data_IF_410610038894
#
_entry.id   IF_410610038894
#
_cell.length_a   1.000
_cell.length_b   1.000
_cell.length_c   1.000
_cell.angle_alpha   90.00
_cell.angle_beta   90.00
_cell.angle_gamma   90.00
#
_symmetry.space_group_name_H-M   'P 1'
#
loop_
_entity.id
_entity.type
_entity.pdbx_description
1 polymer ?
#
# COMPACT_ATOMS: atom_id res chain seq x y z
N UNK A 1 36.89 21.95 9.22
CA UNK A 1 36.87 23.08 8.83
C UNK A 1 35.95 23.87 8.22
N UNK A 2 34.36 24.44 8.02
CA UNK A 2 33.63 24.43 6.67
C UNK A 2 34.66 26.06 6.19
N UNK A 3 34.60 26.15 4.61
CA UNK A 3 35.22 27.12 3.87
C UNK A 3 34.51 28.80 4.91
N UNK A 4 35.30 29.94 4.86
CA UNK A 4 34.67 31.01 5.62
C UNK A 4 34.45 31.46 4.10
N UNK A 5 33.46 32.49 4.24
CA UNK A 5 32.27 32.60 3.33
C UNK A 5 32.77 34.27 3.82
N UNK A 6 33.68 34.32 2.58
CA UNK A 6 34.29 35.50 2.36
C UNK A 6 33.33 36.76 1.47
N UNK A 7 32.26 38.18 2.04
CA UNK A 7 31.92 38.84 1.51
C UNK A 7 32.00 39.88 0.19
N UNK A 8 33.41 39.51 0.11
CA UNK A 8 33.77 40.25 -1.34
C UNK A 8 33.97 39.36 -1.99
N UNK A 9 33.71 38.11 -2.17
CA UNK A 9 33.31 37.12 -3.45
C UNK A 9 32.01 37.14 -3.86
N UNK A 10 31.99 37.09 -5.10
CA UNK A 10 30.31 37.45 -6.16
C UNK A 10 29.98 35.73 -6.03
N UNK A 11 29.06 35.57 -5.54
CA UNK A 11 28.33 34.35 -5.21
C UNK A 11 26.51 34.52 -5.39
N UNK A 12 26.31 33.58 -6.54
CA UNK A 12 24.59 33.58 -7.10
C UNK A 12 24.62 32.03 -6.69
N UNK A 13 22.97 31.83 -6.07
CA UNK A 13 22.13 30.77 -6.05
C UNK A 13 21.55 31.03 -7.59
N UNK A 14 22.03 29.53 -8.00
CA UNK A 14 21.82 29.08 -9.49
C UNK A 14 20.20 27.92 -9.23
N UNK A 15 20.35 27.10 -8.04
CA UNK A 15 19.00 25.90 -7.67
C UNK A 15 19.48 25.39 -6.86
N UNK A 16 18.07 25.33 -6.36
CA UNK A 16 17.87 24.54 -5.35
C UNK A 16 17.20 22.95 -5.60
N UNK A 17 17.77 21.97 -5.40
CA UNK A 17 18.27 19.96 -5.31
C UNK A 17 17.32 20.30 -4.22
N UNK A 18 15.88 19.41 -4.75
CA UNK A 18 14.61 19.17 -4.07
C UNK A 18 14.57 17.68 -3.33
N UNK A 19 14.69 17.27 -1.89
CA UNK A 19 14.19 15.93 -1.74
C UNK A 19 13.32 15.02 -2.38
N UNK A 20 13.88 14.18 -2.92
CA UNK A 20 13.05 12.94 -3.78
C UNK A 20 12.37 12.10 -3.60
N UNK A 21 12.74 12.05 -1.79
CA UNK A 21 11.97 11.24 -0.62
C UNK A 21 10.10 11.46 -0.04
N UNK A 22 8.98 11.69 -1.40
CA UNK A 22 8.03 12.20 -1.17
C UNK A 22 7.28 10.55 -0.64
N UNK A 23 6.06 10.88 -0.02
CA UNK A 23 4.97 9.69 0.11
C UNK A 23 4.17 8.87 -1.04
N UNK A 24 4.00 7.54 -1.15
CA UNK A 24 4.38 7.07 -2.06
C UNK A 24 2.92 6.35 -1.67
N UNK A 25 1.83 6.20 -2.70
CA UNK A 25 0.42 5.41 -2.12
C UNK A 25 -0.10 4.59 -3.26
N UNK A 26 0.25 3.69 -3.20
CA UNK A 26 0.32 2.89 -3.96
C UNK A 26 -1.03 1.98 -4.12
N UNK A 27 -0.92 1.53 -2.88
CA UNK A 27 -1.66 0.03 -2.11
C UNK A 27 -2.56 1.00 -1.81
N UNK A 28 -3.11 2.12 -1.44
CA UNK A 28 -3.87 3.02 -0.43
C UNK A 28 -5.03 3.46 -1.70
N UNK A 29 -3.97 4.20 -2.63
CA UNK A 29 -5.07 4.34 -3.91
C UNK A 29 -5.71 3.45 -5.21
N UNK A 30 -5.15 1.98 -4.51
CA UNK A 30 -5.67 1.17 -5.92
C UNK A 30 -6.40 0.09 -5.26
N UNK A 31 -6.59 -0.48 -4.00
CA UNK A 31 -7.22 -0.98 -3.15
C UNK A 31 -7.75 -0.26 -2.08
N UNK A 32 -7.85 1.30 -1.77
CA UNK A 32 -8.84 1.31 -1.29
C UNK A 32 -9.06 3.14 -1.46
N UNK A 33 -10.07 3.01 -2.67
CA UNK A 33 -10.17 4.41 -3.40
C UNK A 33 -11.32 5.07 -2.74
N UNK A 34 -11.93 4.59 -1.68
CA UNK A 34 -13.21 5.13 -1.33
C UNK A 34 -13.17 5.95 -0.13
N UNK A 35 -13.49 7.03 0.07
CA UNK A 35 -13.35 7.71 1.41
C UNK A 35 -14.79 7.74 1.78
N UNK A 36 -14.92 7.72 3.01
CA UNK A 36 -16.56 7.79 3.93
C UNK A 36 -15.80 8.53 5.13
N UNK A 37 -16.79 9.76 5.07
CA UNK A 37 -16.74 10.42 6.45
C UNK A 37 -17.88 10.46 7.28
N UNK A 38 -17.80 10.25 8.93
CA UNK A 38 -18.71 10.11 9.42
C UNK A 38 -18.54 11.16 10.85
N UNK A 39 -19.38 11.47 11.26
CA UNK A 39 -20.31 12.76 12.55
C UNK A 39 -19.87 12.05 13.92
N UNK A 40 -19.83 10.82 13.43
CA UNK A 40 -19.89 9.88 14.94
C UNK A 40 -18.52 9.01 15.08
N UNK A 41 -17.97 8.70 16.37
CA UNK A 41 -16.94 8.22 16.99
C UNK A 41 -16.93 6.85 16.46
N UNK A 42 -17.71 6.28 16.11
CA UNK A 42 -17.92 4.29 15.83
C UNK A 42 -18.57 4.76 14.36
N UNK A 43 -17.79 3.61 13.74
CA UNK A 43 -18.34 3.22 11.96
C UNK A 43 -18.72 1.51 11.96
N UNK A 44 -19.35 1.35 11.92
CA UNK A 44 -20.13 -0.32 11.22
C UNK A 44 -19.88 -0.57 9.53
N UNK A 45 -19.21 -1.45 9.70
CA UNK A 45 -19.63 -2.14 8.58
C UNK A 45 -20.66 -3.53 8.78
N UNK A 46 -20.97 -3.72 7.49
CA UNK A 46 -22.31 -5.00 7.24
C UNK A 46 -21.35 -6.23 6.06
N UNK A 47 -21.23 -7.39 6.53
CA UNK A 47 -20.43 -8.09 6.02
C UNK A 47 -21.63 -9.19 5.95
N UNK A 48 -21.76 -9.30 4.34
CA UNK A 48 -23.10 -10.52 3.87
C UNK A 48 -22.26 -11.60 3.92
N UNK A 49 -22.18 -12.38 4.82
CA UNK A 49 -22.07 -13.63 4.64
C UNK A 49 -22.74 -14.87 3.69
N UNK A 50 -22.22 -14.76 2.28
CA UNK A 50 -22.72 -15.20 1.39
C UNK A 50 -22.60 -16.71 1.27
N UNK A 51 -22.86 -17.95 1.56
CA UNK A 51 -22.54 -18.97 1.17
C UNK A 51 -23.15 -19.37 -0.47
N UNK A 52 -22.18 -20.23 -1.49
CA UNK A 52 -22.71 -20.83 -2.76
C UNK A 52 -24.30 -22.17 -2.43
N UNK A 53 -24.99 -21.69 -2.88
CA UNK A 53 -26.70 -22.25 -2.24
C UNK A 53 -26.88 -22.76 -3.85
N UNK A 54 -27.19 -24.15 -3.88
CA UNK A 54 -28.04 -24.88 -4.99
C UNK A 54 -29.51 -24.85 -4.47
N UNK A 55 -30.38 -24.28 -5.36
CA UNK A 55 -31.67 -24.10 -5.09
C UNK A 55 -32.19 -26.25 -4.93
N UNK A 56 -33.01 -26.29 -3.99
CA UNK A 56 -33.57 -27.91 -4.20
C UNK A 56 -34.36 -27.98 -5.13
N UNK A 57 -34.47 -28.98 -6.02
CA UNK A 57 -35.63 -29.76 -7.13
C UNK A 57 -36.19 -30.43 -6.53
N UNK A 58 -37.75 -29.94 -6.45
CA UNK A 58 -38.72 -30.29 -5.91
C UNK A 58 -40.16 -30.58 -6.77
N UNK A 59 -40.65 -31.78 -6.33
CA UNK A 59 -41.72 -31.99 -7.14
C UNK A 59 -42.63 -31.20 -7.20
N UNK A 60 -43.55 -31.25 -8.26
CA UNK A 60 -44.97 -30.15 -7.99
C UNK A 60 -45.78 -30.13 -7.23
N UNK A 61 -45.92 -31.64 -6.82
CA UNK A 61 -47.04 -32.35 -5.93
C UNK A 61 -46.74 -32.23 -4.26
N UNK A 62 -45.20 -31.79 -3.72
CA UNK A 62 -44.71 -32.15 -2.90
C UNK A 62 -44.40 -30.59 -2.23
N UNK A 63 -45.01 -29.95 -0.95
CA UNK A 63 -44.36 -28.63 -0.51
C UNK A 63 -43.03 -28.63 -0.75
N UNK A 64 -42.45 -27.21 -1.32
CA UNK A 64 -40.75 -26.91 -1.25
C UNK A 64 -39.92 -27.12 0.06
N UNK A 65 -38.94 -27.29 0.04
CA UNK A 65 -38.22 -27.37 1.46
C UNK A 65 -37.86 -25.61 1.44
N UNK A 66 -37.90 -25.63 2.94
CA UNK A 66 -37.44 -24.03 3.76
C UNK A 66 -35.97 -24.08 3.21
N UNK A 67 -35.66 -23.06 2.38
CA UNK A 67 -34.44 -22.55 2.41
C UNK A 67 -34.32 -21.32 3.53
N UNK A 68 -32.95 -21.34 4.04
CA UNK A 68 -32.99 -20.12 5.45
C UNK A 68 -32.29 -19.14 4.30
N UNK A 69 -32.92 -17.47 5.07
CA UNK A 69 -32.26 -16.82 4.42
C UNK A 69 -30.67 -16.62 5.12
N UNK A 70 -30.45 -15.19 4.35
CA UNK A 70 -28.78 -14.46 4.19
C UNK A 70 -28.79 -14.21 5.34
N UNK A 71 -27.66 -14.45 6.09
CA UNK A 71 -27.07 -13.64 7.68
C UNK A 71 -25.75 -12.76 7.31
N UNK A 72 -26.52 -11.30 8.21
CA UNK A 72 -25.13 -10.58 7.63
C UNK A 72 -24.38 -10.19 9.06
N UNK A 73 -23.59 -10.06 9.24
CA UNK A 73 -22.84 -9.33 10.56
C UNK A 73 -22.48 -8.03 10.26
N UNK A 74 -22.46 -7.62 11.31
CA UNK A 74 -22.33 -5.84 11.79
C UNK A 74 -21.24 -6.02 13.00
N UNK A 75 -19.99 -5.57 12.32
CA UNK A 75 -18.92 -5.12 12.71
C UNK A 75 -18.82 -3.89 13.33
N UNK A 76 -18.88 -2.95 14.76
CA UNK A 76 -18.41 -1.63 14.67
C UNK A 76 -17.13 -1.85 15.17
N UNK A 77 -16.20 -0.80 14.60
CA UNK A 77 -14.66 -0.16 15.30
C UNK A 77 -14.37 1.60 15.49
N UNK A 78 -14.00 1.62 15.88
CA UNK A 78 -13.45 3.01 16.92
C UNK A 78 -12.52 3.44 15.37
N UNK A 79 -12.23 4.35 14.63
CA UNK A 79 -10.85 4.23 13.89
C UNK A 79 -9.94 5.09 15.30
N UNK A 80 -8.84 4.88 14.82
CA UNK A 80 -7.17 5.60 15.38
C UNK A 80 -7.35 6.68 15.24
N UNK A 81 -7.16 7.89 16.19
CA UNK A 81 -6.84 8.94 16.20
C UNK A 81 -5.16 9.69 16.25
N UNK A 82 -5.15 10.02 14.20
CA UNK A 82 -3.48 10.27 14.00
C UNK A 82 -3.55 11.96 13.92
N UNK A 83 -2.37 12.10 14.85
CA UNK A 83 -1.84 13.66 15.10
C UNK A 83 -0.91 13.98 14.97
N UNK A 84 0.07 15.18 14.11
CA UNK A 84 1.01 15.18 14.38
C UNK A 84 1.09 17.15 14.77
N UNK A 85 1.87 17.02 15.77
CA UNK A 85 1.94 18.59 15.95
C UNK A 85 3.76 19.01 16.27
N UNK A 86 3.38 20.20 15.11
CA UNK A 86 4.86 20.87 15.81
C UNK A 86 5.30 22.21 15.81
N UNK A 87 6.06 22.85 16.86
CA UNK A 87 6.17 23.88 17.52
C UNK A 87 6.82 25.22 16.40
N UNK A 88 6.06 26.09 16.04
CA UNK A 88 7.16 26.74 14.82
C UNK A 88 8.55 27.13 15.74
N UNK A 89 9.37 27.43 14.76
CA UNK A 89 10.89 27.83 15.47
C UNK A 89 10.39 29.37 14.70
N UNK A 90 10.53 30.09 16.01
CA UNK A 90 10.71 31.42 15.93
C UNK A 90 11.66 32.26 14.75
N UNK A 91 12.50 31.63 14.70
CA UNK A 91 13.88 32.62 14.25
C UNK A 91 14.07 31.61 12.89
N UNK A 92 13.10 30.38 12.21
CA UNK A 92 13.09 30.17 10.79
C UNK A 92 12.90 31.42 10.10
N UNK A 93 11.84 32.31 10.29
CA UNK A 93 11.59 33.22 9.10
C UNK A 93 12.68 34.19 9.21
N UNK A 94 13.28 34.45 10.06
CA UNK A 94 14.38 35.38 10.30
C UNK A 94 15.68 35.42 9.43
N UNK A 95 15.95 33.84 9.03
CA UNK A 95 16.96 33.07 8.56
C UNK A 95 16.35 33.19 6.96
N UNK A 96 17.70 33.17 5.74
CA UNK A 96 17.39 32.74 4.76
C UNK A 96 16.57 31.88 4.53
N UNK A 97 15.91 31.58 3.64
CA UNK A 97 15.14 30.23 3.36
C UNK A 97 16.15 29.24 2.23
N UNK A 98 15.87 28.54 1.85
CA UNK A 98 16.73 27.16 1.13
C UNK A 98 15.71 27.69 -0.44
N UNK A 99 16.37 28.33 -1.12
CA UNK A 99 16.00 28.72 -2.41
C UNK A 99 15.67 30.49 -2.32
N UNK A 100 16.08 31.15 -1.88
CA UNK A 100 16.31 32.47 -1.76
C UNK A 100 17.39 32.64 -1.92
N UNK A 101 17.34 34.14 -2.65
CA UNK A 101 18.93 34.97 -3.31
C UNK A 101 19.52 35.03 -2.43
N UNK A 102 21.32 34.90 -2.67
CA UNK A 102 21.91 35.34 -1.45
C UNK A 102 22.17 36.67 -0.83
N UNK A 103 21.56 37.46 -0.21
CA UNK A 103 21.60 39.11 -0.02
C UNK A 103 20.03 38.90 0.65
N UNK A 104 19.17 38.03 0.83
CA UNK A 104 17.48 37.82 0.58
C UNK A 104 16.93 38.77 -0.20
N UNK A 105 15.50 38.43 -0.36
CA UNK A 105 14.76 38.79 -1.35
C UNK A 105 13.20 38.69 -0.52
N UNK A 106 12.83 38.05 0.67
CA UNK A 106 11.76 38.12 0.68
C UNK A 106 11.45 38.88 2.12
N UNK A 107 10.33 39.34 2.12
CA UNK A 107 10.14 39.79 4.21
C UNK A 107 10.53 38.64 4.96
N UNK A 108 9.98 38.99 6.04
CA UNK A 108 10.38 38.28 7.27
C UNK A 108 8.80 37.69 7.09
N UNK A 109 7.81 37.93 6.88
CA UNK A 109 6.21 37.43 6.86
C UNK A 109 6.37 36.78 5.45
N UNK A 110 6.73 37.47 4.65
CA UNK A 110 6.66 35.71 3.37
C UNK A 110 7.71 34.46 3.82
N UNK A 111 8.53 34.95 4.16
CA UNK A 111 9.27 33.59 4.83
C UNK A 111 8.60 32.72 6.12
N UNK A 112 7.92 33.45 6.67
CA UNK A 112 7.25 32.57 7.69
C UNK A 112 6.16 31.56 7.26
N UNK A 113 5.37 32.43 5.96
CA UNK A 113 4.17 31.62 5.21
C UNK A 113 4.42 31.03 4.85
N UNK A 114 6.03 30.99 4.24
CA UNK A 114 6.54 29.89 2.70
C UNK A 114 7.17 28.51 4.30
N UNK A 115 7.45 28.90 5.29
CA UNK A 115 7.62 27.92 6.30
C UNK A 115 6.88 27.53 6.72
N UNK A 116 5.44 27.76 7.14
CA UNK A 116 3.99 26.76 7.37
C UNK A 116 3.51 26.13 6.69
N UNK A 117 3.99 26.95 4.89
CA UNK A 117 3.65 25.66 4.17
C UNK A 117 4.50 24.74 3.91
N UNK A 118 5.45 24.79 4.07
CA UNK A 118 6.36 23.29 3.88
C UNK A 118 6.32 22.79 4.96
N UNK A 119 5.62 23.06 6.25
CA UNK A 119 5.98 22.08 7.22
C UNK A 119 4.51 21.44 7.28
N UNK A 120 3.51 22.05 6.45
CA UNK A 120 1.85 21.53 6.31
C UNK A 120 2.03 20.68 5.12
N UNK A 121 3.10 20.92 4.10
CA UNK A 121 3.35 19.72 3.22
C UNK A 121 3.92 18.46 3.87
N UNK A 122 5.00 18.65 4.30
CA UNK A 122 5.46 17.53 5.14
C UNK A 122 4.78 16.75 6.03
N UNK A 123 3.71 17.51 7.30
CA UNK A 123 2.73 16.57 7.88
C UNK A 123 1.99 15.91 7.12
N UNK A 124 1.37 16.53 6.09
CA UNK A 124 0.48 15.56 4.99
C UNK A 124 1.26 14.51 4.47
N UNK A 125 2.94 14.72 4.57
CA UNK A 125 3.43 13.30 3.66
C UNK A 125 3.33 12.45 4.55
N UNK A 126 3.76 12.81 6.26
CA UNK A 126 3.98 11.80 7.22
C UNK A 126 2.58 11.18 7.00
N UNK A 127 1.21 11.98 7.06
CA UNK A 127 -0.02 11.14 7.23
C UNK A 127 -0.58 10.43 6.00
N UNK A 128 0.00 10.58 5.15
CA UNK A 128 -0.07 9.92 3.61
C UNK A 128 1.21 8.54 3.86
N UNK A 129 1.94 8.55 4.53
CA UNK A 129 2.88 7.70 4.71
C UNK A 129 1.93 6.44 5.69
N UNK A 130 1.90 6.88 6.71
CA UNK A 130 0.81 6.51 7.66
C UNK A 130 -0.49 5.61 6.99
N UNK A 131 -0.95 6.34 6.11
CA UNK A 131 -2.25 5.45 5.78
C UNK A 131 -1.76 4.02 4.44
N UNK A 132 -0.30 4.64 3.82
CA UNK A 132 0.03 3.54 2.91
C UNK A 132 0.75 2.35 3.80
N UNK A 133 1.00 2.72 5.03
CA UNK A 133 1.40 1.27 5.86
C UNK A 133 0.35 0.98 6.42
N UNK A 134 -0.92 1.41 7.16
CA UNK A 134 -2.00 0.88 7.38
C UNK A 134 -2.87 0.04 6.41
N UNK A 135 -2.82 0.42 5.05
CA UNK A 135 -3.32 -0.13 3.82
C UNK A 135 -2.47 -1.44 3.33
N UNK A 136 -1.36 -1.51 3.97
CA UNK A 136 -0.22 -2.34 4.05
C UNK A 136 -0.32 -3.75 4.70
N UNK A 137 -0.48 -3.22 6.20
CA UNK A 137 -1.06 -4.16 6.98
C UNK A 137 -2.24 -4.55 7.17
N UNK A 138 -3.81 -4.07 6.19
CA UNK A 138 -4.81 -4.50 6.09
C UNK A 138 -4.86 -5.75 5.07
N UNK A 139 -3.76 -5.24 3.67
CA UNK A 139 -3.72 -6.38 2.85
C UNK A 139 -2.65 -7.89 3.26
N UNK A 140 -1.93 -7.28 4.02
CA UNK A 140 -0.67 -9.05 4.00
C UNK A 140 -1.23 -9.27 5.41
N UNK A 141 -1.45 -8.85 6.39
CA UNK A 141 -1.91 -9.95 7.61
C UNK A 141 -3.29 -9.62 7.92
N UNK A 142 -3.98 -8.92 7.10
CA UNK A 142 -5.92 -8.68 7.93
C UNK A 142 -6.17 -8.18 8.98
N UNK A 143 -4.73 -7.44 9.83
CA UNK A 143 -5.08 -6.85 11.00
C UNK A 143 -4.36 -5.71 11.04
N UNK A 144 -4.72 -4.67 11.72
CA UNK A 144 -4.12 -3.55 11.85
C UNK A 144 -3.50 -3.54 13.10
N UNK A 145 -2.10 -3.41 13.60
CA UNK A 145 -1.98 -3.26 15.21
C UNK A 145 -1.57 -2.13 15.65
N UNK A 146 -2.64 -1.00 15.92
CA UNK A 146 -2.24 0.73 16.66
C UNK A 146 -1.82 0.52 17.83
N UNK A 147 -0.12 0.99 17.84
CA UNK A 147 0.64 1.32 19.42
C UNK A 147 0.56 2.65 19.01
N UNK A 148 0.36 3.74 20.18
CA UNK A 148 1.24 4.49 20.47
C UNK A 148 0.83 5.00 21.64
N UNK A 149 1.67 6.01 22.17
CA UNK A 149 2.05 6.87 23.47
C UNK A 149 1.00 7.04 23.90
N UNK A 150 0.81 7.25 25.06
CA UNK A 150 -0.95 7.48 25.68
C UNK A 150 -2.06 6.53 25.01
N UNK A 151 -1.96 5.79 23.95
CA UNK A 151 -2.98 4.92 23.39
C UNK A 151 -3.15 3.95 23.47
N UNK A 152 -4.07 2.72 24.42
CA UNK A 152 -4.32 1.45 24.50
C UNK A 152 -3.78 0.38 23.31
N UNK A 153 -2.46 -0.56 22.85
CA UNK A 153 -2.51 -1.54 22.36
C UNK A 153 -3.65 -1.96 21.55
N UNK A 154 -4.04 -1.34 20.76
CA UNK A 154 -5.28 -2.08 20.27
C UNK A 154 -5.16 -2.79 18.22
N UNK A 155 -5.87 -3.99 18.69
CA UNK A 155 -5.48 -4.44 17.30
C UNK A 155 -7.34 -4.58 16.67
N UNK A 156 -7.01 -4.21 15.37
CA UNK A 156 -8.31 -3.97 14.13
C UNK A 156 -7.81 -5.16 13.54
N UNK A 157 -9.25 -6.23 13.65
CA UNK A 157 -9.24 -7.43 13.01
C UNK A 157 -10.00 -7.67 11.93
N UNK A 158 -9.98 -7.56 10.81
CA UNK A 158 -10.47 -7.60 9.41
C UNK A 158 -11.31 -8.99 9.20
N UNK A 159 -11.23 -10.19 10.18
CA UNK A 159 -11.43 -11.50 10.36
C UNK A 159 -11.30 -12.01 8.96
N UNK A 160 -9.97 -11.78 8.45
CA UNK A 160 -9.69 -12.44 7.38
C UNK A 160 -9.21 -14.07 7.61
N UNK A 161 -9.84 -14.74 6.99
CA UNK A 161 -9.55 -16.15 7.03
C UNK A 161 -7.96 -16.91 7.31
N UNK A 162 -7.42 -17.48 8.12
CA UNK A 162 -6.52 -17.80 8.92
C UNK A 162 -5.26 -18.42 7.91
N UNK A 163 -6.08 -19.31 7.03
CA UNK A 163 -5.80 -20.23 5.66
C UNK A 163 -5.07 -18.94 4.67
N UNK A 164 -5.29 -18.40 4.17
CA UNK A 164 -4.42 -16.95 3.42
C UNK A 164 -3.53 -16.66 3.54
N UNK A 165 -3.02 -16.90 4.80
CA UNK A 165 -1.97 -16.25 5.43
C UNK A 165 -0.58 -17.05 5.38
N UNK A 166 0.01 -17.52 4.09
CA UNK A 166 0.88 -19.01 3.95
C UNK A 166 2.07 -18.39 4.26
N UNK A 167 2.73 -18.94 4.51
CA UNK A 167 4.61 -18.92 4.98
C UNK A 167 5.22 -19.81 4.56
N UNK A 168 5.57 -19.97 3.23
CA UNK A 168 6.60 -21.05 2.97
C UNK A 168 8.07 -21.21 3.77
N UNK A 169 8.22 -22.65 3.90
CA UNK A 169 9.47 -23.13 4.78
C UNK A 169 10.17 -23.91 4.61
N UNK A 170 11.54 -23.88 4.72
CA UNK A 170 11.88 -25.11 4.50
C UNK A 170 12.36 -25.32 2.93
N UNK A 171 12.01 -26.39 2.59
CA UNK A 171 12.41 -27.11 0.95
C UNK A 171 11.43 -26.15 -0.03
N UNK A 172 9.95 -25.49 0.58
CA UNK A 172 8.95 -24.81 -0.16
C UNK A 172 9.38 -23.53 -0.48
N UNK A 173 10.11 -22.64 0.49
CA UNK A 173 10.57 -21.40 -0.50
C UNK A 173 11.00 -21.41 -1.50
N UNK A 174 10.75 -20.71 -2.59
CA UNK A 174 11.10 -20.20 -3.88
C UNK A 174 12.52 -20.04 -3.66
N UNK A 175 12.91 -20.78 -4.81
CA UNK A 175 14.82 -20.74 -5.22
C UNK A 175 15.09 -19.21 -5.58
N UNK A 176 16.47 -18.83 -5.15
CA UNK A 176 16.74 -17.45 -5.27
C UNK A 176 17.82 -17.87 -6.79
N UNK A 177 18.24 -19.32 -6.50
CA UNK A 177 19.14 -19.50 -7.78
C UNK A 177 18.97 -20.94 -8.22
N UNK A 178 18.29 -21.39 -9.55
CA UNK A 178 17.88 -22.44 -10.38
C UNK A 178 19.16 -23.03 -11.01
N UNK A 179 20.00 -24.16 -11.09
CA UNK A 179 20.44 -24.48 -11.94
C UNK A 179 20.14 -24.70 -13.62
N UNK A 180 21.43 -24.31 -14.04
CA UNK A 180 20.90 -24.59 -15.98
C UNK A 180 20.69 -25.63 -16.01
N UNK A 181 19.33 -25.46 -16.75
CA UNK A 181 18.76 -26.54 -17.15
C UNK A 181 17.77 -27.14 -16.39
N UNK A 182 17.53 -26.69 -14.84
CA UNK A 182 16.71 -27.46 -14.21
C UNK A 182 15.36 -26.50 -14.46
N UNK A 183 14.05 -27.80 -14.01
CA UNK A 183 13.00 -26.96 -14.58
C UNK A 183 12.14 -26.39 -13.03
N UNK A 184 12.01 -24.98 -12.58
CA UNK A 184 11.35 -24.78 -11.59
C UNK A 184 10.34 -24.36 -11.83
N UNK A 185 8.82 -24.86 -11.39
CA UNK A 185 7.27 -24.40 -11.85
C UNK A 185 6.70 -24.12 -10.41
N UNK A 186 7.56 -24.31 -9.17
CA UNK A 186 6.76 -24.29 -8.01
C UNK A 186 6.02 -22.78 -7.83
N UNK A 187 6.95 -21.61 -8.38
CA UNK A 187 6.05 -20.22 -8.25
C UNK A 187 4.88 -20.18 -8.59
N UNK A 188 4.48 -20.52 -10.16
CA UNK A 188 3.52 -20.76 -10.71
C UNK A 188 2.59 -21.92 -10.13
N UNK A 189 2.78 -22.74 -9.70
CA UNK A 189 2.48 -24.23 -9.27
C UNK A 189 1.41 -22.97 -7.97
N UNK A 190 2.12 -22.61 -6.98
CA UNK A 190 1.76 -21.74 -5.89
C UNK A 190 0.99 -21.10 -6.21
N UNK A 191 0.60 -20.03 -6.98
CA UNK A 191 -0.06 -18.78 -7.30
C UNK A 191 -1.33 -19.88 -7.60
N UNK A 192 -1.46 -20.48 -8.50
CA UNK A 192 -2.62 -21.03 -8.92
C UNK A 192 -3.27 -21.40 -7.58
N UNK A 193 -2.98 -22.51 -6.98
CA UNK A 193 -3.22 -22.91 -5.97
C UNK A 193 -3.64 -21.76 -4.72
N UNK A 194 -2.97 -20.64 -4.53
CA UNK A 194 -3.25 -20.08 -3.62
C UNK A 194 -4.73 -19.10 -4.39
N UNK A 195 -4.77 -18.75 -5.74
CA UNK A 195 -5.49 -18.03 -6.71
C UNK A 195 -7.15 -18.87 -6.48
N UNK A 196 -6.83 -20.25 -6.37
CA UNK A 196 -8.10 -21.20 -6.61
C UNK A 196 -8.74 -20.72 -4.45
N UNK A 197 -7.82 -20.65 -3.47
CA UNK A 197 -7.78 -20.89 -2.11
C UNK A 197 -8.60 -19.49 -2.28
N UNK A 198 -8.58 -18.12 -2.44
CA UNK A 198 -9.30 -17.14 -2.24
C UNK A 198 -10.91 -17.13 -3.35
N UNK A 199 -10.40 -18.27 -4.51
CA UNK A 199 -11.42 -18.19 -5.20
C UNK A 199 -12.43 -19.26 -4.40
N UNK A 200 -12.24 -19.89 -3.32
CA UNK A 200 -13.29 -20.62 -2.67
C UNK A 200 -13.70 -20.14 -1.10
N UNK A 201 -13.08 -19.10 -0.63
CA UNK A 201 -13.13 -18.70 0.37
C UNK A 201 -14.13 -17.48 0.60
N UNK A 202 -13.62 -16.78 -0.55
CA UNK A 202 -14.13 -15.49 -1.13
C UNK A 202 -14.93 -15.06 -2.31
N UNK A 203 -15.26 -16.20 -3.09
CA UNK A 203 -15.74 -16.10 -3.85
C UNK A 203 -14.99 -15.23 -5.22
N UNK A 204 -14.34 -14.13 -4.72
CA UNK A 204 -13.92 -13.36 -5.97
C UNK A 204 -12.72 -13.76 -6.48
N UNK A 205 -12.35 -13.66 -7.96
CA UNK A 205 -10.94 -13.66 -8.75
C UNK A 205 -9.89 -12.90 -8.45
N UNK A 206 -8.51 -13.09 -7.91
CA UNK A 206 -7.54 -12.02 -8.04
C UNK A 206 -7.17 -12.08 -8.93
N UNK A 207 -6.63 -10.53 -9.77
CA UNK A 207 -6.30 -10.23 -10.53
C UNK A 207 -4.98 -9.28 -10.53
N UNK A 208 -4.44 -9.40 -9.21
CA UNK A 208 -3.62 -8.14 -9.70
C UNK A 208 -2.68 -9.55 -8.20
N UNK A 209 -0.85 -9.07 -8.18
CA UNK A 209 -0.10 -9.80 -7.65
C UNK A 209 0.82 -8.72 -7.20
N UNK A 210 1.04 -8.38 -5.98
CA UNK A 210 1.84 -7.43 -5.37
C UNK A 210 3.28 -8.07 -5.12
N UNK A 211 4.63 -8.18 -5.69
CA UNK A 211 5.80 -8.97 -5.30
C UNK A 211 6.61 -7.63 -4.15
N UNK A 212 7.68 -8.33 -3.49
CA UNK A 212 9.09 -7.70 -3.00
C UNK A 212 9.60 -7.85 -3.82
N UNK A 213 10.70 -6.78 -3.62
CA UNK A 213 12.26 -7.18 -4.55
C UNK A 213 12.00 -8.82 -4.78
N UNK A 214 12.71 -9.49 -3.80
CA UNK A 214 12.98 -10.34 -3.12
C UNK A 214 12.19 -11.64 -3.96
N UNK A 215 10.84 -11.54 -3.24
CA UNK A 215 10.24 -12.28 -4.20
C UNK A 215 10.05 -12.73 -5.95
N UNK A 216 9.99 -11.59 -6.52
CA UNK A 216 10.06 -10.74 -7.59
C UNK A 216 11.36 -11.58 -7.94
N UNK A 217 12.63 -11.93 -7.33
CA UNK A 217 13.53 -12.27 -8.16
C UNK A 217 13.67 -13.80 -8.63
N UNK A 218 12.71 -14.59 -7.23
CA UNK A 218 12.71 -15.73 -7.22
C UNK A 218 11.57 -15.93 -8.12
N UNK A 219 10.89 -15.26 -8.25
CA UNK A 219 9.83 -16.01 -9.45
C UNK A 219 10.04 -15.44 -11.08
N UNK A 220 10.77 -14.72 -11.54
CA UNK A 220 11.27 -15.04 -12.64
C UNK A 220 12.33 -15.26 -12.83
N UNK A 221 12.97 -16.67 -11.82
CA UNK A 221 13.58 -17.89 -12.28
C UNK A 221 12.78 -19.27 -12.48
N UNK A 222 11.32 -19.02 -12.62
CA UNK A 222 10.43 -20.18 -13.33
C UNK A 222 10.49 -20.30 -14.47
N UNK A 223 10.66 -21.25 -14.67
CA UNK A 223 10.51 -21.96 -15.98
C UNK A 223 9.25 -21.89 -17.13
N UNK A 224 8.40 -21.92 -15.83
CA UNK A 224 6.71 -21.76 -17.04
C UNK A 224 6.60 -20.03 -17.62
N UNK A 225 7.13 -19.65 -16.89
CA UNK A 225 7.12 -18.16 -17.31
C UNK A 225 7.83 -17.46 -18.30
N UNK A 226 9.24 -18.39 -18.92
CA UNK A 226 10.03 -18.11 -19.82
C UNK A 226 9.54 -18.98 -21.35
N UNK A 227 8.59 -19.76 -20.84
CA UNK A 227 7.91 -20.57 -22.08
C UNK A 227 6.27 -20.22 -22.29
N UNK A 228 5.60 -19.28 -21.26
CA UNK A 228 4.49 -19.24 -21.36
C UNK A 228 4.03 -17.74 -21.14
N UNK A 229 4.97 -17.14 -21.16
CA UNK A 229 5.41 -15.12 -20.66
C UNK A 229 5.34 -14.72 -21.95
N UNK A 230 4.31 -13.63 -22.53
CA UNK A 230 5.24 -12.94 -23.86
C UNK A 230 6.31 -11.76 -22.84
N UNK A 231 7.05 -11.93 -23.12
CA UNK A 231 8.30 -10.93 -23.06
C UNK A 231 8.17 -9.77 -24.01
N UNK A 232 8.07 -8.86 -23.76
CA UNK A 232 8.19 -7.62 -24.37
C UNK A 232 9.44 -7.17 -24.24
N UNK A 233 9.84 -6.21 -25.38
CA UNK A 233 8.69 -5.41 -26.13
C UNK A 233 8.23 -5.68 -27.59
N UNK A 234 7.68 -6.55 -27.88
CA UNK A 234 7.71 -7.33 -29.23
C UNK A 234 5.83 -7.39 -29.16
N UNK A 235 5.15 -6.00 -29.70
CA UNK A 235 3.70 -6.48 -30.50
C UNK A 235 2.65 -6.84 -29.39
N UNK A 236 2.12 -5.94 -28.91
CA UNK A 236 0.38 -5.42 -28.58
C UNK A 236 0.06 -4.23 -28.07
N UNK A 237 -0.55 -3.65 -28.80
CA UNK A 237 -0.69 -2.44 -27.97
C UNK A 237 -2.28 -2.05 -27.29
N UNK A 238 -2.87 -3.01 -27.23
CA UNK A 238 -3.96 -3.00 -26.19
C UNK A 238 -4.11 -4.49 -25.68
N UNK A 239 -4.41 -4.89 -23.89
CA UNK A 239 -4.21 -5.56 -22.80
C UNK A 239 -3.74 -6.26 -22.48
N UNK A 240 -4.01 -5.69 -21.06
CA UNK A 240 -3.27 -6.33 -20.02
C UNK A 240 -1.91 -6.39 -19.31
N UNK A 241 -1.18 -4.82 -19.55
CA UNK A 241 0.08 -4.31 -19.05
C UNK A 241 0.75 -5.34 -18.12
N UNK A 242 1.68 -6.29 -18.52
CA UNK A 242 2.70 -6.71 -17.15
C UNK A 242 3.74 -5.71 -16.78
N UNK A 243 4.19 -5.19 -15.94
CA UNK A 243 4.97 -4.36 -15.90
C UNK A 243 6.18 -5.30 -15.76
N UNK A 244 7.50 -5.43 -16.42
CA UNK A 244 8.70 -6.00 -16.85
C UNK A 244 9.76 -5.88 -15.93
N UNK A 245 9.53 -5.13 -14.59
CA UNK A 245 10.20 -4.93 -13.36
C UNK A 245 10.30 -4.12 -12.71
N UNK A 246 10.92 -4.17 -11.44
CA UNK A 246 10.69 -2.88 -10.67
C UNK A 246 10.97 -1.71 -11.07
N UNK A 247 10.65 -0.81 -11.31
CA UNK A 247 10.61 0.32 -11.89
C UNK A 247 10.71 1.33 -10.43
N UNK A 248 12.07 2.04 -10.28
CA UNK A 248 12.52 2.86 -9.43
C UNK A 248 11.46 3.92 -9.74
N UNK A 249 10.60 4.30 -9.34
CA UNK A 249 9.82 5.27 -9.74
C UNK A 249 10.34 6.64 -8.56
N UNK A 250 10.64 7.72 -8.84
CA UNK A 250 10.35 8.88 -7.99
C UNK A 250 8.76 9.04 -7.90
N UNK A 251 8.03 9.56 -6.73
CA UNK A 251 6.55 9.37 -6.35
C UNK A 251 6.42 10.95 -7.87
#
# INVERSE_FOLDING_TARGET
MGPNFNIYDTITLVQVVRNLKVSQQFLLKKFFPNIIESDTEKVAIDVDIGRRRMAPFCSPLVKGKLVESRRYQTNEFTPAYIKDVRVPDLRKPIRRQIGERIGGEFTPMQRRDINMVFEIEDQIDVLNRRLEWMAAQALLTGTITVVGEGFPTTVIDFQRDPSLTIALSGADKWPLTVADGATNNKPTQDIESWQLQILKMSGAQATDLVFTTKSWQAFRLDSTIHDTAITFPNQNPFGNAVDPGPKVMTG
#
